data_IF_287729376287
#
_entry.id   IF_287729376287
#
_cell.length_a   1.000
_cell.length_b   1.000
_cell.length_c   1.000
_cell.angle_alpha   90.00
_cell.angle_beta   90.00
_cell.angle_gamma   90.00
#
_symmetry.space_group_name_H-M   'P 1'
#
loop_
_entity.id
_entity.type
_entity.pdbx_description
1 polymer ?
#
# COMPACT_ATOMS: atom_id res chain seq x y z
N UNK A 1 -88.83 -5.92 -41.35
CA UNK A 1 -88.03 -5.21 -41.75
C UNK A 1 -86.77 -4.82 -40.82
N UNK A 2 -85.78 -5.28 -40.08
CA UNK A 2 -84.77 -4.71 -39.19
C UNK A 2 -83.65 -5.00 -39.62
N UNK A 3 -83.48 -3.78 -40.05
CA UNK A 3 -81.57 -3.45 -40.02
C UNK A 3 -81.00 -3.49 -39.00
N UNK A 4 -79.83 -4.39 -38.58
CA UNK A 4 -78.84 -4.53 -37.73
C UNK A 4 -77.49 -3.79 -37.95
N UNK A 5 -77.41 -2.50 -37.14
CA UNK A 5 -76.37 -2.17 -37.35
C UNK A 5 -75.03 -3.09 -36.79
N UNK A 6 -74.04 -3.13 -37.43
CA UNK A 6 -72.75 -3.56 -36.91
C UNK A 6 -71.67 -2.69 -36.70
N UNK A 7 -71.51 -1.62 -35.05
CA UNK A 7 -70.50 -1.64 -34.75
C UNK A 7 -68.83 -2.21 -34.88
N UNK A 8 -67.70 -1.65 -35.08
CA UNK A 8 -66.69 -2.59 -35.31
C UNK A 8 -66.02 -1.81 -33.85
N UNK A 9 -65.52 -3.06 -33.31
CA UNK A 9 -65.01 -3.08 -32.00
C UNK A 9 -63.24 -2.86 -32.26
N UNK A 10 -62.88 -1.58 -31.91
CA UNK A 10 -61.06 -1.38 -32.37
C UNK A 10 -60.68 -1.28 -31.18
N UNK A 11 -59.85 -2.15 -31.91
CA UNK A 11 -58.18 -2.93 -30.93
C UNK A 11 -57.50 -2.15 -30.42
N UNK A 12 -57.27 -1.65 -28.99
CA UNK A 12 -56.48 -0.97 -28.95
C UNK A 12 -55.19 -1.73 -28.79
N UNK A 13 -54.41 -1.24 -29.39
CA UNK A 13 -52.89 -1.87 -28.92
C UNK A 13 -52.47 -0.75 -28.05
N UNK A 14 -51.92 -1.32 -26.88
CA UNK A 14 -51.67 -0.51 -26.02
C UNK A 14 -50.01 -1.08 -25.76
N UNK A 15 -49.16 0.01 -26.48
CA UNK A 15 -48.22 -0.14 -26.57
C UNK A 15 -47.27 0.05 -25.43
N UNK A 16 -46.31 -0.98 -25.28
CA UNK A 16 -45.66 -1.16 -24.13
C UNK A 16 -44.50 -0.61 -23.99
N UNK A 17 -44.26 0.65 -24.37
CA UNK A 17 -43.30 1.46 -23.94
C UNK A 17 -41.99 0.77 -22.83
N UNK A 18 -41.08 -0.24 -23.56
CA UNK A 18 -40.07 -0.73 -22.60
C UNK A 18 -39.10 0.51 -22.20
N UNK A 19 -39.62 1.23 -21.47
CA UNK A 19 -38.02 2.37 -20.84
C UNK A 19 -37.16 1.05 -20.89
N UNK A 20 -35.95 0.91 -21.59
CA UNK A 20 -34.62 0.58 -21.41
C UNK A 20 -33.93 1.90 -20.47
N UNK A 21 -34.09 1.53 -18.75
CA UNK A 21 -33.37 2.19 -18.16
C UNK A 21 -32.17 1.75 -19.14
N UNK A 22 -31.19 2.96 -19.50
CA UNK A 22 -29.98 3.36 -19.80
C UNK A 22 -29.13 3.32 -18.05
N UNK A 23 -28.59 1.96 -17.98
CA UNK A 23 -27.55 1.75 -16.73
C UNK A 23 -26.98 2.99 -16.31
N UNK A 24 -26.91 4.03 -15.75
CA UNK A 24 -25.90 5.15 -15.90
C UNK A 24 -25.07 4.73 -15.52
N UNK A 25 -23.61 4.81 -16.56
CA UNK A 25 -22.67 4.66 -16.48
C UNK A 25 -21.10 5.61 -15.11
N UNK A 26 -21.41 4.48 -14.42
CA UNK A 26 -20.70 4.69 -13.12
C UNK A 26 -19.24 5.24 -13.62
N UNK A 27 -18.25 6.25 -13.15
CA UNK A 27 -19.26 7.07 -12.56
C UNK A 27 -19.95 8.38 -12.90
N UNK A 28 -20.89 9.06 -12.63
CA UNK A 28 -21.44 10.27 -13.37
C UNK A 28 -21.63 11.94 -12.27
N UNK A 29 -20.30 11.63 -11.00
CA UNK A 29 -20.00 12.78 -10.51
C UNK A 29 -18.19 12.26 -10.19
N UNK A 30 -17.18 13.49 -9.51
CA UNK A 30 -16.28 13.73 -9.06
C UNK A 30 -16.53 12.45 -7.95
N UNK A 31 -15.13 11.24 -8.15
CA UNK A 31 -14.86 9.98 -7.18
C UNK A 31 -13.95 10.88 -6.41
N UNK A 32 -13.64 10.50 -5.10
CA UNK A 32 -13.08 11.15 -4.09
C UNK A 32 -12.13 9.72 -3.97
N UNK A 33 -10.25 10.03 -3.42
CA UNK A 33 -9.61 9.06 -3.15
C UNK A 33 -9.03 9.83 -1.95
N UNK A 34 -9.57 9.23 -1.25
CA UNK A 34 -8.76 9.55 0.82
C UNK A 34 -7.49 8.86 0.87
N UNK A 35 -6.25 10.28 0.84
CA UNK A 35 -4.68 9.43 1.35
C UNK A 35 -4.75 9.57 2.44
N UNK A 36 -3.99 8.91 3.68
CA UNK A 36 -4.34 8.33 4.57
C UNK A 36 -2.94 9.53 5.66
N UNK A 37 -2.63 10.05 4.13
CA UNK A 37 -1.17 11.03 4.72
C UNK A 37 -1.23 12.45 4.17
N UNK A 38 0.31 13.11 4.70
CA UNK A 38 0.26 14.39 4.78
C UNK A 38 0.21 14.64 2.77
N UNK A 39 -0.18 15.99 2.37
CA UNK A 39 0.18 15.32 1.10
C UNK A 39 1.52 16.38 0.64
N UNK A 40 2.12 15.61 -0.90
CA UNK A 40 3.46 16.06 -1.21
C UNK A 40 4.22 14.86 -0.59
N UNK A 41 3.48 13.68 0.25
CA UNK A 41 4.14 12.78 -0.11
C UNK A 41 4.50 11.54 -0.89
N UNK A 42 4.88 10.52 -0.99
CA UNK A 42 4.85 9.33 -1.75
C UNK A 42 3.66 8.53 -2.25
N UNK A 43 2.67 8.21 -1.35
CA UNK A 43 1.33 8.25 -1.21
C UNK A 43 0.99 9.24 -2.09
N UNK A 44 0.52 10.57 -1.55
CA UNK A 44 0.15 11.43 -2.67
C UNK A 44 0.14 11.48 -4.12
N UNK A 45 1.30 11.24 -4.72
CA UNK A 45 2.07 11.45 -5.83
C UNK A 45 1.54 10.50 -6.93
N UNK A 46 1.68 9.30 -6.08
CA UNK A 46 1.09 8.10 -6.67
C UNK A 46 -0.61 8.27 -7.11
N UNK A 47 -1.01 8.68 -6.18
CA UNK A 47 -2.70 8.47 -6.65
C UNK A 47 -2.92 9.65 -7.42
N UNK A 48 -1.96 10.97 -7.11
CA UNK A 48 -2.63 12.11 -8.06
C UNK A 48 -2.51 11.79 -9.46
N UNK A 49 -0.76 10.87 -10.18
CA UNK A 49 -0.64 10.55 -10.98
C UNK A 49 -2.20 9.16 -11.48
N UNK A 50 -2.32 8.46 -10.85
CA UNK A 50 -3.45 7.60 -10.92
C UNK A 50 -4.85 8.23 -11.42
N UNK A 51 -4.93 9.40 -10.47
CA UNK A 51 -6.58 9.46 -10.45
C UNK A 51 -6.33 10.99 -11.59
N UNK A 52 -4.89 11.40 -12.24
CA UNK A 52 -4.94 12.19 -13.37
C UNK A 52 -5.47 11.04 -14.86
N UNK A 53 -5.14 9.65 -14.84
CA UNK A 53 -5.26 8.96 -15.72
C UNK A 53 -6.34 8.44 -16.03
N UNK A 54 -6.74 8.21 -14.48
CA UNK A 54 -8.58 7.74 -14.41
C UNK A 54 -9.84 8.89 -15.13
N UNK A 55 -9.44 10.46 -14.66
CA UNK A 55 -10.01 11.62 -14.95
C UNK A 55 -10.51 11.55 -16.32
N UNK A 56 -9.17 11.12 -16.94
CA UNK A 56 -9.44 10.92 -18.48
C UNK A 56 -10.27 9.60 -19.28
N UNK A 57 -10.46 8.93 -18.34
CA UNK A 57 -10.83 7.74 -19.03
C UNK A 57 -12.20 8.25 -18.67
N UNK A 58 -12.52 8.35 -17.56
CA UNK A 58 -14.11 8.76 -17.01
C UNK A 58 -14.70 9.84 -16.87
N UNK A 59 -13.54 10.79 -17.69
CA UNK A 59 -14.86 12.21 -18.31
C UNK A 59 -15.31 12.86 -16.53
N UNK A 60 -14.95 12.26 -15.75
CA UNK A 60 -15.43 12.63 -14.13
C UNK A 60 -14.21 13.09 -13.33
N UNK A 61 -14.07 13.99 -12.72
CA UNK A 61 -12.54 14.46 -11.89
C UNK A 61 -12.56 13.46 -10.71
N UNK A 62 -11.15 13.44 -10.34
CA UNK A 62 -10.72 12.47 -9.39
C UNK A 62 -10.11 13.37 -8.71
N UNK A 63 -10.68 13.60 -7.42
CA UNK A 63 -10.27 14.55 -6.09
C UNK A 63 -9.55 13.82 -5.44
N UNK A 64 -8.41 13.82 -5.00
CA UNK A 64 -7.37 13.71 -3.57
C UNK A 64 -7.58 14.44 -2.55
N UNK A 65 -7.85 13.76 -2.10
CA UNK A 65 -8.28 14.12 -0.34
C UNK A 65 -7.21 13.68 0.60
N UNK A 66 -6.03 14.85 1.41
CA UNK A 66 -5.15 14.13 2.24
C UNK A 66 -6.37 14.31 3.86
N UNK A 67 -5.81 12.97 4.06
CA UNK A 67 -6.46 13.11 5.77
C UNK A 67 -5.28 12.19 6.37
N UNK A 68 -4.27 12.72 6.77
CA UNK A 68 -3.17 12.79 7.72
C UNK A 68 -3.60 12.43 9.03
N UNK A 69 -3.07 11.51 9.70
CA UNK A 69 -2.52 11.15 11.42
C UNK A 69 -2.84 9.75 11.95
N UNK A 70 -2.33 9.72 13.16
CA UNK A 70 -2.42 8.49 13.88
C UNK A 70 -1.96 7.23 13.16
N UNK A 71 -0.98 7.15 12.26
CA UNK A 71 -0.64 5.74 11.09
C UNK A 71 -1.49 5.69 10.33
N UNK A 72 -2.18 6.78 9.93
CA UNK A 72 -3.06 6.44 8.52
C UNK A 72 -4.74 6.55 9.16
N UNK A 73 -4.99 5.83 10.37
CA UNK A 73 -5.66 5.40 10.94
C UNK A 73 -6.96 6.60 10.58
N UNK A 74 -6.95 7.99 10.80
CA UNK A 74 -7.89 9.09 10.15
C UNK A 74 -8.44 9.04 9.14
N UNK A 75 -7.75 8.71 8.20
CA UNK A 75 -8.34 8.98 6.58
C UNK A 75 -9.05 7.63 6.60
N UNK A 76 -8.27 6.19 7.19
CA UNK A 76 -9.21 4.91 6.32
C UNK A 76 -10.67 4.99 7.44
N UNK A 77 -10.70 5.63 8.38
CA UNK A 77 -12.04 6.01 9.90
C UNK A 77 -12.80 7.00 8.80
N UNK A 78 -12.43 7.56 8.10
CA UNK A 78 -13.32 8.61 7.06
C UNK A 78 -13.85 7.77 5.90
N UNK A 79 -12.96 6.83 5.32
CA UNK A 79 -14.11 5.54 4.12
C UNK A 79 -14.97 5.12 4.58
N UNK A 80 -13.91 4.21 5.72
CA UNK A 80 -15.03 2.91 6.32
C UNK A 80 -16.23 3.48 6.87
N UNK A 81 -16.32 4.39 7.12
CA UNK A 81 -17.91 5.24 7.28
C UNK A 81 -18.60 5.63 6.15
N UNK A 82 -17.99 6.00 4.91
CA UNK A 82 -18.39 6.56 3.98
C UNK A 82 -19.61 5.90 3.10
N UNK A 83 -20.28 6.47 2.81
CA UNK A 83 -21.43 5.76 1.82
C UNK A 83 -20.81 4.63 0.95
N UNK A 84 -21.44 3.66 0.31
CA UNK A 84 -21.12 2.17 -0.66
C UNK A 84 -20.75 2.84 -2.01
N UNK A 85 -20.93 3.80 -2.01
CA UNK A 85 -21.55 3.92 -3.69
C UNK A 85 -20.10 4.20 -4.87
N UNK A 86 -19.21 3.67 -4.06
CA UNK A 86 -17.36 3.87 -5.09
C UNK A 86 -17.50 5.51 -5.24
N UNK A 87 -18.11 6.41 -5.11
CA UNK A 87 -17.72 7.79 -4.92
C UNK A 87 -16.46 8.48 -3.85
N UNK A 88 -16.21 7.53 -2.95
CA UNK A 88 -15.29 7.56 -1.69
C UNK A 88 -14.73 6.18 -1.07
N UNK A 89 -13.48 6.00 -1.84
CA UNK A 89 -12.05 4.82 -1.59
C UNK A 89 -10.83 5.61 -1.00
N UNK A 90 -10.23 4.97 -0.50
CA UNK A 90 -9.46 4.85 0.34
C UNK A 90 -8.15 4.14 -0.36
N UNK A 91 -6.72 5.18 -0.78
CA UNK A 91 -5.75 4.63 -0.69
C UNK A 91 -5.21 3.92 0.60
N UNK A 92 -5.47 2.62 0.98
CA UNK A 92 -5.19 1.59 2.08
C UNK A 92 -3.54 1.38 1.37
N UNK A 93 -2.84 1.29 2.78
CA UNK A 93 -1.36 0.52 2.51
C UNK A 93 -1.13 -0.56 3.86
N UNK A 94 -0.30 -1.18 4.17
CA UNK A 94 0.66 -1.74 5.40
C UNK A 94 -0.17 -1.08 6.37
N UNK A 95 0.04 0.35 6.88
CA UNK A 95 -0.44 0.63 8.31
C UNK A 95 -2.18 0.59 8.46
N UNK A 96 -2.84 1.26 7.83
CA UNK A 96 -4.02 0.95 8.43
C UNK A 96 -4.78 -0.11 8.10
N UNK A 97 -4.22 -0.86 7.05
CA UNK A 97 -4.93 -2.06 6.74
C UNK A 97 -3.86 -3.59 7.58
N UNK A 98 -2.87 -3.59 7.28
CA UNK A 98 -2.33 -4.63 7.77
C UNK A 98 -1.78 -4.61 9.09
N UNK A 99 -1.03 -3.74 9.39
CA UNK A 99 -0.79 -3.40 10.84
C UNK A 99 -1.50 -2.77 11.87
N UNK A 100 -1.76 -1.98 11.68
CA UNK A 100 -2.73 -1.47 13.04
C UNK A 100 -3.96 -2.11 13.71
N UNK A 101 -4.50 -3.25 13.20
CA UNK A 101 -5.60 -4.77 13.46
C UNK A 101 -4.41 -5.19 14.57
N UNK A 102 -3.75 -5.31 14.99
CA UNK A 102 -2.54 -5.94 15.71
C UNK A 102 -2.14 -4.59 17.42
N UNK A 103 -2.02 -3.44 16.29
CA UNK A 103 -0.55 -2.71 16.66
C UNK A 103 -1.61 -1.48 17.85
N UNK A 104 -3.04 -1.31 17.52
CA UNK A 104 -3.47 0.10 17.76
C UNK A 104 -4.84 -1.03 18.83
N UNK A 105 -4.71 -0.78 19.98
CA UNK A 105 -5.37 -1.49 20.67
C UNK A 105 -7.10 -1.09 20.72
N UNK A 106 -6.99 0.17 20.20
CA UNK A 106 -8.59 1.00 20.37
C UNK A 106 -8.73 1.40 18.39
N UNK A 107 -9.17 0.10 17.84
CA UNK A 107 -8.94 0.91 15.84
C UNK A 107 -10.38 1.10 15.91
N UNK A 108 -10.97 2.42 15.23
CA UNK A 108 -12.05 2.61 15.21
C UNK A 108 -12.75 2.02 13.73
N UNK A 109 -12.15 1.08 13.53
CA UNK A 109 -12.97 0.67 12.00
C UNK A 109 -12.16 -0.80 12.17
N UNK A 110 -12.98 -1.93 11.19
CA UNK A 110 -12.39 -3.10 11.12
C UNK A 110 -12.00 -3.68 9.50
N UNK A 111 -10.47 -3.51 9.07
CA UNK A 111 -9.95 -3.36 7.74
C UNK A 111 -10.87 -4.61 7.19
N UNK A 112 -10.89 -5.82 7.52
CA UNK A 112 -11.53 -6.85 7.40
C UNK A 112 -12.85 -7.29 6.83
N UNK A 113 -13.52 -6.46 7.40
CA UNK A 113 -14.99 -5.84 7.61
C UNK A 113 -15.73 -4.74 6.66
N UNK A 114 -14.95 -3.90 6.88
CA UNK A 114 -15.42 -2.04 6.65
C UNK A 114 -14.50 -2.18 5.54
N UNK A 115 -13.94 -2.61 4.64
CA UNK A 115 -13.68 -2.38 3.38
C UNK A 115 -13.19 -3.30 2.47
N UNK A 116 -14.04 -3.09 1.30
CA UNK A 116 -13.83 -3.79 0.04
C UNK A 116 -12.23 -4.15 -1.12
N UNK A 117 -11.32 -4.93 -1.06
CA UNK A 117 -10.38 -4.28 -2.04
C UNK A 117 -10.83 -4.24 -3.40
N UNK A 118 -10.09 -3.26 -3.96
CA UNK A 118 -10.78 -3.07 -5.44
C UNK A 118 -8.91 -3.26 -6.73
N UNK A 119 -7.81 -3.02 -6.11
CA UNK A 119 -6.71 -3.10 -7.03
C UNK A 119 -5.54 -2.76 -6.14
N UNK A 120 -4.38 -3.45 -6.13
CA UNK A 120 -2.97 -2.93 -6.08
C UNK A 120 -2.54 -1.76 -6.85
N UNK A 121 -2.24 -0.74 -6.20
CA UNK A 121 -1.63 0.29 -6.90
C UNK A 121 -0.13 -0.11 -7.63
N UNK A 122 0.34 0.31 -6.03
CA UNK A 122 2.14 -0.38 -6.41
C UNK A 122 2.21 -0.54 -5.56
N UNK A 123 3.91 -1.54 -5.56
CA UNK A 123 5.09 -2.00 -4.99
C UNK A 123 6.50 -1.09 -4.92
N UNK A 124 6.74 -1.15 -4.02
CA UNK A 124 8.20 -0.66 -3.50
C UNK A 124 8.79 -1.64 -2.49
N UNK A 125 10.17 -1.56 -2.68
CA UNK A 125 11.24 -1.95 -1.90
C UNK A 125 11.97 -1.01 -0.33
N UNK A 126 12.04 -1.50 0.27
CA UNK A 126 13.06 -1.07 1.42
C UNK A 126 14.41 -1.69 1.09
N UNK A 127 15.31 -0.95 1.42
CA UNK A 127 17.08 -1.07 1.44
C UNK A 127 17.32 -1.26 2.82
N UNK A 128 18.12 -2.34 3.43
CA UNK A 128 18.67 -2.41 4.28
C UNK A 128 19.81 -2.08 4.18
N UNK A 129 20.44 -0.75 4.45
CA UNK A 129 21.38 0.11 4.68
C UNK A 129 22.47 -0.09 6.15
N UNK A 130 24.06 -0.03 5.86
CA UNK A 130 24.24 0.18 7.09
C UNK A 130 25.50 1.19 6.90
N UNK A 131 25.91 1.73 8.41
CA UNK A 131 27.09 2.50 7.90
C UNK A 131 28.21 2.08 7.58
N UNK A 132 29.10 3.20 6.75
CA UNK A 132 30.28 2.38 5.96
C UNK A 132 31.25 1.81 6.61
N UNK A 133 31.60 2.02 7.78
CA UNK A 133 32.40 1.77 8.70
C UNK A 133 31.94 0.38 9.16
N UNK A 134 30.86 -0.07 9.23
CA UNK A 134 30.73 -1.08 9.51
C UNK A 134 30.86 -2.49 8.91
N UNK A 135 31.94 -3.86 9.52
CA UNK A 135 32.40 -4.69 8.80
C UNK A 135 31.49 -5.51 8.29
N UNK A 136 30.75 -5.50 7.32
CA UNK A 136 29.28 -6.27 6.85
C UNK A 136 29.01 -6.02 5.57
N UNK A 137 29.09 -6.55 4.56
CA UNK A 137 28.57 -6.45 2.92
C UNK A 137 27.81 -6.88 2.84
N UNK A 138 27.09 -8.17 3.44
CA UNK A 138 25.79 -8.85 3.18
C UNK A 138 25.23 -9.02 4.74
N UNK A 139 23.68 -9.63 4.34
CA UNK A 139 23.00 -10.00 4.90
C UNK A 139 23.91 -11.16 6.17
N UNK A 140 24.47 -12.16 5.53
CA UNK A 140 25.09 -13.17 6.22
C UNK A 140 26.09 -12.44 7.52
N UNK A 141 26.85 -11.86 6.81
CA UNK A 141 27.71 -11.01 7.39
C UNK A 141 27.38 -9.87 8.31
N UNK A 142 26.19 -9.05 8.22
CA UNK A 142 25.95 -8.35 8.70
C UNK A 142 25.31 -9.20 10.25
N UNK A 143 24.28 -10.55 10.32
CA UNK A 143 23.57 -11.05 10.74
C UNK A 143 24.81 -12.16 12.26
N UNK A 144 26.30 -12.42 11.43
CA UNK A 144 27.31 -13.20 11.92
C UNK A 144 27.80 -12.13 13.08
N UNK A 145 28.05 -10.43 12.51
CA UNK A 145 28.30 -9.75 13.73
C UNK A 145 27.30 -9.21 14.46
N UNK A 146 26.29 -9.87 14.41
CA UNK A 146 25.07 -9.44 15.33
C UNK A 146 24.95 -10.29 16.41
N UNK A 147 25.35 -11.39 16.21
CA UNK A 147 25.57 -12.65 16.95
C UNK A 147 27.04 -13.01 17.73
N UNK A 148 28.20 -12.36 17.37
CA UNK A 148 28.88 -11.91 17.80
C UNK A 148 29.03 -10.98 18.82
N UNK A 149 28.20 -9.94 18.64
CA UNK A 149 28.06 -9.06 19.22
C UNK A 149 26.63 -8.65 20.07
N UNK A 150 25.72 -9.64 21.01
CA UNK A 150 24.57 -9.58 21.14
C UNK A 150 23.89 -7.98 21.59
N UNK A 151 23.51 -7.24 20.80
CA UNK A 151 22.90 -5.46 21.42
C UNK A 151 23.50 -5.13 21.41
N UNK A 152 24.52 -5.02 20.65
CA UNK A 152 25.61 -3.92 20.44
C UNK A 152 25.00 -3.12 18.87
N UNK A 153 24.39 -3.76 18.37
CA UNK A 153 24.12 -2.80 16.75
C UNK A 153 23.09 -2.44 17.11
N UNK A 154 22.76 -1.16 16.64
CA UNK A 154 21.18 -0.23 17.25
C UNK A 154 21.36 -0.10 15.37
N UNK A 155 19.67 -0.42 15.59
CA UNK A 155 18.98 0.21 14.09
C UNK A 155 17.89 1.13 14.19
N UNK A 156 17.94 1.86 12.95
CA UNK A 156 17.13 3.08 12.93
C UNK A 156 15.45 2.83 12.88
N UNK A 157 14.62 3.22 13.05
CA UNK A 157 13.00 3.57 12.03
C UNK A 157 13.12 4.87 11.94
N UNK A 158 11.83 4.94 11.10
CA UNK A 158 10.59 6.00 10.99
C UNK A 158 9.42 6.16 11.90
N UNK A 159 10.11 5.55 13.41
CA UNK A 159 8.82 5.06 14.54
C UNK A 159 8.36 3.63 14.62
N UNK A 160 8.16 3.65 15.75
CA UNK A 160 7.36 2.37 16.19
C UNK A 160 6.46 1.83 15.47
N UNK A 161 6.37 0.24 15.23
CA UNK A 161 5.85 -0.18 14.78
C UNK A 161 5.38 0.19 12.86
N UNK A 162 6.30 0.93 12.40
CA UNK A 162 6.17 0.65 11.20
C UNK A 162 7.08 -0.20 10.24
N UNK A 163 6.52 0.09 8.79
CA UNK A 163 7.49 -1.38 8.26
C UNK A 163 8.91 -1.66 8.07
N UNK A 164 9.51 -0.58 8.44
CA UNK A 164 11.30 -0.17 8.70
C UNK A 164 11.55 -1.18 9.96
N UNK A 165 10.77 -0.43 11.51
CA UNK A 165 10.60 -1.44 12.52
C UNK A 165 9.95 -2.81 12.30
N UNK A 166 9.27 -3.46 11.46
CA UNK A 166 8.88 -4.37 11.75
C UNK A 166 9.54 -5.36 10.87
N UNK A 167 10.21 -4.69 9.82
CA UNK A 167 11.26 -5.48 8.58
C UNK A 167 12.54 -5.84 9.59
N UNK A 168 13.04 -5.39 9.98
CA UNK A 168 14.20 -5.44 10.97
C UNK A 168 13.82 -6.36 12.40
N UNK A 169 12.55 -6.43 12.72
CA UNK A 169 11.71 -7.49 13.74
C UNK A 169 11.93 -8.75 13.26
N UNK A 170 11.75 -8.75 11.97
CA UNK A 170 11.16 -9.87 11.37
C UNK A 170 12.64 -10.75 11.27
N UNK A 171 13.74 -9.86 10.07
CA UNK A 171 14.61 -10.59 10.10
C UNK A 171 15.57 -10.32 11.03
N UNK A 172 15.30 -9.64 12.49
CA UNK A 172 16.25 -10.34 13.91
C UNK A 172 15.82 -11.72 14.54
N UNK A 173 14.21 -11.79 14.27
CA UNK A 173 13.65 -12.96 14.69
C UNK A 173 13.64 -14.00 14.09
N UNK A 174 14.05 -14.35 12.61
CA UNK A 174 14.47 -14.98 12.06
C UNK A 174 15.80 -15.48 11.95
N UNK A 175 17.25 -14.43 12.31
CA UNK A 175 18.12 -14.37 12.14
C UNK A 175 18.52 -14.87 13.60
N UNK A 176 17.73 -14.88 15.12
CA UNK A 176 17.92 -15.29 16.37
C UNK A 176 18.87 -14.69 16.37
N UNK A 177 18.82 -13.02 16.52
CA UNK A 177 19.92 -12.44 16.99
C UNK A 177 19.38 -10.96 17.73
N UNK A 178 19.88 -10.47 18.27
CA UNK A 178 19.31 -9.74 19.81
C UNK A 178 20.07 -8.29 18.69
N UNK A 179 19.58 -6.70 18.90
CA UNK A 179 19.63 -5.62 18.32
C UNK A 179 18.93 -4.70 18.87
N UNK A 180 19.83 -3.39 19.27
CA UNK A 180 18.54 -2.70 19.99
C UNK A 180 17.90 -1.76 18.91
N UNK A 181 16.33 -0.69 18.77
CA UNK A 181 15.70 -0.28 18.10
C UNK A 181 15.68 1.25 18.71
N UNK A 182 15.82 2.04 18.06
CA UNK A 182 16.26 3.46 17.93
C UNK A 182 14.80 4.34 17.09
N UNK A 183 13.85 4.41 17.78
CA UNK A 183 12.68 5.16 16.70
C UNK A 183 13.18 6.83 16.97
N UNK A 184 12.79 7.34 15.43
CA UNK A 184 12.78 9.01 14.75
C UNK A 184 11.31 9.41 14.51
N UNK A 185 11.35 10.23 14.56
CA UNK A 185 9.66 10.86 13.65
C UNK A 185 9.83 11.00 12.51
N UNK A 186 9.96 9.63 11.85
CA UNK A 186 10.30 9.88 10.04
C UNK A 186 11.72 9.37 9.60
N UNK A 187 11.37 9.17 8.31
CA UNK A 187 13.18 8.63 7.85
C UNK A 187 14.27 9.42 7.75
N UNK A 188 13.81 11.05 7.75
CA UNK A 188 14.71 11.64 7.48
C UNK A 188 16.16 12.07 8.44
N UNK A 189 15.84 12.15 9.84
CA UNK A 189 16.61 12.27 10.66
C UNK A 189 16.97 11.02 11.36
N UNK A 190 16.82 9.34 11.16
CA UNK A 190 16.89 8.48 10.77
C UNK A 190 18.67 7.97 10.22
N UNK A 191 18.20 8.89 9.19
CA UNK A 191 19.14 8.86 7.62
C UNK A 191 20.25 9.55 8.57
N UNK A 192 19.71 10.84 8.71
CA UNK A 192 21.38 11.78 9.78
C UNK A 192 21.72 10.69 10.42
N UNK A 193 21.10 10.12 11.68
CA UNK A 193 22.00 9.18 12.59
C UNK A 193 22.85 7.87 11.93
N UNK A 194 22.11 7.29 10.69
CA UNK A 194 22.54 6.18 10.16
C UNK A 194 24.29 6.97 9.35
N UNK A 195 24.00 8.24 8.78
CA UNK A 195 25.71 8.44 8.07
C UNK A 195 26.04 9.17 8.86
N UNK A 196 26.08 9.91 10.03
CA UNK A 196 27.15 10.17 11.44
C UNK A 196 27.29 8.90 12.45
N UNK A 197 26.89 7.54 12.36
CA UNK A 197 27.35 6.43 12.72
C UNK A 197 26.75 6.45 14.16
N UNK A 198 25.59 7.16 14.34
CA UNK A 198 24.88 7.24 15.95
C UNK A 198 23.91 6.04 15.42
N UNK A 199 23.50 4.83 14.40
CA UNK A 199 22.53 3.83 14.48
C UNK A 199 23.66 3.62 13.26
N UNK A 200 23.82 2.30 13.40
CA UNK A 200 24.41 1.20 12.82
C UNK A 200 23.83 0.71 11.27
N UNK A 201 22.52 0.34 11.27
CA UNK A 201 22.13 0.22 10.17
C UNK A 201 20.43 0.74 10.28
N UNK A 202 20.11 0.53 9.13
CA UNK A 202 18.45 0.52 9.17
C UNK A 202 17.73 0.00 7.89
N UNK A 203 16.40 -0.19 7.48
CA UNK A 203 15.62 -0.41 6.60
C UNK A 203 15.46 0.92 6.15
N UNK A 204 15.32 1.40 4.83
CA UNK A 204 14.28 2.25 4.14
C UNK A 204 13.72 2.12 3.19
N UNK A 205 12.65 3.29 2.58
CA UNK A 205 12.83 3.24 0.93
C UNK A 205 14.03 3.51 0.73
N UNK A 206 13.35 2.50 -1.16
CA UNK A 206 14.91 2.62 -1.88
C UNK A 206 14.88 4.20 -2.27
N UNK A 207 13.47 4.75 -2.66
CA UNK A 207 14.20 6.14 -3.13
C UNK A 207 15.21 6.93 -2.59
N UNK A 208 14.40 7.17 -1.02
CA UNK A 208 15.24 7.80 -0.22
C UNK A 208 16.40 7.60 0.09
N UNK A 209 16.91 6.15 -0.07
CA UNK A 209 18.00 5.40 -0.17
C UNK A 209 19.30 5.65 -1.34
N UNK A 210 18.75 5.56 -2.44
CA UNK A 210 19.55 5.33 -3.26
C UNK A 210 20.85 6.68 -3.58
N UNK A 211 20.30 7.94 -3.45
CA UNK A 211 20.81 9.13 -2.78
C UNK A 211 22.62 9.00 -2.45
N UNK A 212 22.41 8.27 -1.02
CA UNK A 212 23.14 8.14 -0.28
C UNK A 212 23.98 6.67 -0.27
N UNK A 213 23.39 5.92 -1.47
CA UNK A 213 24.29 4.46 -1.91
C UNK A 213 25.21 5.24 -2.93
N UNK A 214 24.48 5.78 -3.57
CA UNK A 214 25.54 6.10 -4.93
C UNK A 214 26.46 7.34 -4.34
N UNK A 215 26.44 7.74 -3.61
CA UNK A 215 27.72 8.74 -2.47
C UNK A 215 28.18 8.43 -1.74
N UNK A 216 28.34 6.83 -1.72
CA UNK A 216 29.16 5.52 -0.64
C UNK A 216 28.69 6.45 1.25
N UNK A 217 27.49 7.34 1.09
CA UNK A 217 27.48 7.70 2.30
C UNK A 217 26.91 6.66 3.80
N UNK A 218 26.02 5.58 2.52
CA UNK A 218 25.63 4.41 3.13
C UNK A 218 26.05 3.32 2.44
N UNK A 219 25.78 1.77 3.17
CA UNK A 219 26.22 0.68 2.26
C UNK A 219 24.99 -0.04 2.25
N UNK A 220 24.07 -0.75 0.86
CA UNK A 220 23.13 -1.15 1.04
C UNK A 220 23.49 -2.63 0.89
N UNK A 221 23.26 -3.26 1.46
CA UNK A 221 23.25 -4.48 2.33
C UNK A 221 22.58 -5.85 1.76
N UNK A 222 21.11 -5.34 1.33
CA UNK A 222 20.16 -6.04 0.78
C UNK A 222 18.44 -5.28 0.18
N UNK A 223 18.13 -5.92 -0.26
CA UNK A 223 16.59 -5.43 -0.58
C UNK A 223 15.62 -6.41 -0.19
N UNK A 224 14.20 -5.84 1.15
CA UNK A 224 13.32 -6.11 1.80
C UNK A 224 12.40 -7.24 1.12
N UNK A 225 12.16 -7.33 -0.42
CA UNK A 225 11.65 -7.96 -1.28
C UNK A 225 12.35 -9.58 -1.39
N UNK A 226 11.05 -10.46 -1.98
CA UNK A 226 11.73 -11.64 -2.71
C UNK A 226 13.11 -12.05 -3.37
N UNK A 227 12.68 -10.54 -4.07
CA UNK A 227 13.51 -10.73 -5.75
C UNK A 227 14.43 -9.16 -5.65
N UNK A 228 15.41 -9.57 -5.87
CA UNK A 228 16.45 -7.81 -6.41
C UNK A 228 15.87 -6.97 -6.71
N UNK A 229 15.81 -5.48 -6.82
CA UNK A 229 15.39 -4.29 -7.60
C UNK A 229 16.28 -4.24 -8.90
N UNK A 230 15.42 -3.73 -9.74
CA UNK A 230 16.34 -3.10 -11.25
C UNK A 230 17.20 -1.78 -10.88
N UNK A 231 16.36 -1.29 -9.30
CA UNK A 231 17.86 0.27 -9.47
C UNK A 231 18.93 -0.26 -8.35
N UNK A 232 18.82 -1.16 -7.91
CA UNK A 232 20.06 -1.87 -6.98
C UNK A 232 20.15 -3.27 -7.70
N UNK A 233 20.79 -3.75 -9.01
CA UNK A 233 20.89 -5.41 -9.47
C UNK A 233 21.79 -6.18 -8.68
N UNK A 234 22.80 -5.18 -8.31
CA UNK A 234 23.91 -6.30 -7.32
C UNK A 234 23.87 -6.53 -5.81
N UNK A 235 22.42 -5.79 -5.47
CA UNK A 235 22.08 -5.81 -4.28
C UNK A 235 21.16 -7.07 -4.01
N UNK A 236 21.47 -7.70 -2.70
CA UNK A 236 20.79 -9.11 -3.13
C UNK A 236 19.38 -9.16 -2.04
N UNK A 237 18.76 -9.88 -2.50
CA UNK A 237 17.51 -10.19 -1.17
C UNK A 237 18.07 -10.32 -0.06
N UNK A 238 16.88 -10.09 0.82
CA UNK A 238 17.24 -10.87 2.27
C UNK A 238 16.80 -12.02 2.20
N UNK A 239 16.10 -12.69 1.29
CA UNK A 239 15.01 -13.92 0.65
C UNK A 239 16.08 -14.75 0.27
N UNK A 240 17.38 -14.91 -0.05
CA UNK A 240 18.44 -15.35 -0.86
C UNK A 240 19.17 -15.69 0.61
N UNK A 241 19.24 -15.00 1.89
CA UNK A 241 19.35 -15.57 3.39
C UNK A 241 19.00 -16.40 4.04
N UNK A 242 17.43 -15.70 4.28
CA UNK A 242 16.58 -16.19 4.85
C UNK A 242 15.20 -16.56 3.80
N UNK A 243 14.77 -17.76 3.49
CA UNK A 243 14.02 -17.87 2.61
C UNK A 243 12.51 -17.79 3.55
N UNK A 244 11.76 -16.99 2.62
CA UNK A 244 10.61 -16.44 2.99
C UNK A 244 10.32 -14.64 3.39
N UNK A 245 11.71 -14.58 3.95
CA UNK A 245 11.83 -13.23 3.80
C UNK A 245 11.46 -12.13 3.06
N UNK A 246 10.05 -11.58 2.57
CA UNK A 246 9.05 -10.54 1.53
C UNK A 246 8.26 -9.61 2.21
N UNK A 247 9.34 -8.31 2.29
CA UNK A 247 8.07 -7.12 3.17
C UNK A 247 8.38 -6.08 1.99
N UNK A 248 7.70 -6.25 1.08
CA UNK A 248 7.01 -4.91 0.04
C UNK A 248 6.70 -4.08 0.57
N UNK A 249 6.90 -2.42 0.15
CA UNK A 249 5.93 -1.46 0.75
C UNK A 249 4.73 -1.31 -0.39
N UNK A 250 4.02 -1.30 0.27
CA UNK A 250 2.42 -1.02 -1.18
C UNK A 250 1.64 -0.08 -0.93
N UNK A 251 0.78 0.00 -1.88
CA UNK A 251 -0.82 0.60 -1.64
C UNK A 251 -1.47 -0.25 -2.64
N UNK A 252 -2.68 -0.02 -2.23
CA UNK A 252 -3.91 -0.12 -2.79
C UNK A 252 -5.06 0.63 -2.88
N UNK A 253 -6.23 0.28 -3.70
CA UNK A 253 -7.47 1.03 -3.53
C UNK A 253 -8.52 -0.14 -3.02
N UNK A 254 -9.07 0.81 -1.99
CA UNK A 254 -10.35 0.08 -1.37
C UNK A 254 -11.60 0.85 -1.15
N UNK A 255 -12.57 0.02 -1.45
CA UNK A 255 -14.01 1.25 -1.16
C UNK A 255 -14.66 0.52 -0.14
N UNK A 256 -15.80 1.41 0.86
CA UNK A 256 -16.18 0.95 1.67
C UNK A 256 -17.17 -0.30 1.34
N UNK A 257 -17.33 -0.85 2.60
CA UNK A 257 -17.76 -2.47 2.78
C UNK A 257 -19.68 -2.28 2.23
N UNK A 258 -19.68 -3.13 1.21
CA UNK A 258 -20.97 -3.46 0.54
C UNK A 258 -21.11 -2.15 -0.67
N UNK A 259 -19.88 -2.08 -0.76
CA UNK A 259 -19.87 -1.49 -2.13
C UNK A 259 -20.51 -2.29 -3.30
N UNK A 260 -21.27 -2.14 -4.32
CA UNK A 260 -21.73 -3.39 -5.30
C UNK A 260 -20.81 -3.97 -5.93
N UNK A 261 -20.72 -5.69 -6.55
CA UNK A 261 -19.52 -6.03 -7.49
C UNK A 261 -19.39 -5.08 -8.79
N UNK A 262 -20.33 -4.92 -8.92
CA UNK A 262 -20.61 -4.27 -10.53
C UNK A 262 -19.60 -3.04 -10.46
N UNK A 263 -19.63 -1.83 -9.68
CA UNK A 263 -19.16 -0.63 -8.82
C UNK A 263 -17.48 -1.35 -8.68
N UNK A 264 -16.99 -2.37 -8.04
CA UNK A 264 -15.68 -2.89 -7.91
C UNK A 264 -15.04 -3.25 -9.21
N UNK A 265 -15.80 -3.89 -9.78
CA UNK A 265 -15.69 -4.60 -11.10
C UNK A 265 -15.01 -3.24 -12.07
N UNK A 266 -16.03 -2.57 -12.33
CA UNK A 266 -15.48 -1.26 -12.87
C UNK A 266 -14.42 -0.50 -12.91
N UNK A 267 -14.28 0.09 -10.99
CA UNK A 267 -13.49 0.44 -10.79
C UNK A 267 -12.03 -0.34 -11.21
N UNK A 268 -11.82 -1.90 -10.72
CA UNK A 268 -10.76 -2.64 -10.82
C UNK A 268 -10.64 -2.48 -12.22
N UNK A 269 -11.03 -2.93 -13.59
CA UNK A 269 -10.58 -2.52 -14.63
C UNK A 269 -10.19 -1.65 -15.09
N UNK A 270 -10.65 -0.33 -14.52
CA UNK A 270 -9.77 0.82 -15.26
C UNK A 270 -8.63 0.92 -14.45
N UNK A 271 -8.75 0.97 -13.34
CA UNK A 271 -7.44 1.04 -12.69
C UNK A 271 -6.47 -0.25 -12.78
N UNK A 272 -7.07 -1.27 -13.66
CA UNK A 272 -5.57 -2.13 -14.05
C UNK A 272 -5.02 -1.36 -15.64
N UNK A 273 -6.27 -0.85 -16.66
CA UNK A 273 -5.74 -0.62 -17.60
C UNK A 273 -4.77 0.63 -17.55
N UNK A 274 -5.35 1.84 -16.65
CA UNK A 274 -4.56 2.73 -16.16
C UNK A 274 -3.25 2.49 -15.90
N UNK A 275 -2.73 1.30 -14.58
CA UNK A 275 -1.86 0.85 -14.13
C UNK A 275 -0.57 0.18 -15.21
N UNK A 276 -1.07 -0.35 -16.31
CA UNK A 276 -0.40 -1.04 -17.90
C UNK A 276 -0.13 0.13 -18.33
N UNK A 277 -0.33 1.62 -18.70
CA UNK A 277 -0.12 2.48 -19.54
C UNK A 277 1.49 2.74 -19.04
N UNK A 278 2.68 2.57 -20.22
CA UNK A 278 3.75 2.80 -20.34
C UNK A 278 4.29 4.29 -19.64
N UNK A 279 3.63 5.25 -19.80
CA UNK A 279 4.03 6.80 -18.58
C UNK A 279 3.65 6.50 -18.08
N UNK A 280 2.83 6.34 -17.27
CA UNK A 280 2.45 5.90 -15.71
C UNK A 280 3.18 4.87 -14.94
N UNK A 281 3.70 3.29 -16.54
CA UNK A 281 5.08 2.57 -15.27
C UNK A 281 6.00 3.69 -14.81
N UNK A 282 6.06 4.32 -16.22
CA UNK A 282 7.54 4.89 -15.90
C UNK A 282 8.35 6.07 -15.38
N UNK A 283 6.70 6.93 -14.88
CA UNK A 283 6.22 7.97 -13.65
C UNK A 283 6.59 6.98 -12.32
N UNK A 284 5.92 5.99 -12.29
CA UNK A 284 6.34 5.37 -10.94
C UNK A 284 7.61 4.58 -10.62
N UNK A 285 8.28 4.01 -11.99
CA UNK A 285 9.67 3.63 -11.98
C UNK A 285 10.71 4.68 -11.51
N UNK A 286 10.52 6.24 -11.73
CA UNK A 286 11.05 7.13 -11.41
C UNK A 286 10.83 7.49 -9.86
N UNK A 287 10.21 6.92 -9.34
CA UNK A 287 9.56 7.41 -7.76
C UNK A 287 9.96 6.02 -7.21
N UNK A 288 11.02 4.93 -7.82
CA UNK A 288 11.41 4.11 -7.45
C UNK A 288 10.37 2.63 -6.66
N UNK A 289 9.19 3.13 -7.62
CA UNK A 289 8.22 2.31 -7.52
C UNK A 289 7.65 1.46 -8.43
N UNK A 290 6.84 0.17 -8.38
CA UNK A 290 6.20 -0.89 -9.57
C UNK A 290 5.20 -0.52 -9.53
N UNK A 291 4.24 -0.22 -11.11
CA UNK A 291 2.89 -0.22 -11.24
C UNK A 291 2.49 -1.87 -11.04
N UNK A 292 1.62 -2.03 -9.37
CA UNK A 292 1.59 -3.77 -10.05
C UNK A 292 0.01 -4.18 -9.47
N UNK A 293 -0.58 -3.75 -10.75
CA UNK A 293 -2.44 -4.10 -10.82
C UNK A 293 -2.95 -5.61 -10.09
N UNK A 294 -3.78 -5.36 -9.32
CA UNK A 294 -4.33 -6.74 -9.32
C UNK A 294 -5.38 -7.04 -8.91
N UNK A 295 -6.46 -8.27 -9.13
CA UNK A 295 -7.37 -8.22 -8.98
C UNK A 295 -8.03 -8.11 -7.67
N UNK A 296 -9.19 -7.56 -7.28
CA UNK A 296 -9.73 -7.71 -5.53
C UNK A 296 -9.19 -9.12 -4.70
N UNK A 297 -9.09 -9.64 -5.38
CA UNK A 297 -9.01 -11.25 -4.37
C UNK A 297 -7.55 -11.33 -4.56
N UNK A 298 -6.70 -10.93 -5.24
CA UNK A 298 -5.48 -11.22 -4.99
C UNK A 298 -5.11 -10.32 -3.83
N UNK A 299 -5.62 -9.04 -3.61
CA UNK A 299 -5.32 -8.05 -2.72
C UNK A 299 -5.61 -8.35 -1.78
N UNK A 300 -6.89 -8.69 -1.53
CA UNK A 300 -7.78 -9.43 -0.55
C UNK A 300 -6.95 -10.60 0.37
N UNK A 301 -6.18 -11.26 -0.20
CA UNK A 301 -5.46 -12.97 0.06
C UNK A 301 -4.02 -12.28 0.35
N UNK A 302 -3.52 -10.85 -0.45
CA UNK A 302 -2.37 -10.47 -0.22
C UNK A 302 -2.64 -9.81 1.69
N UNK A 303 -3.68 -8.99 1.63
CA UNK A 303 -3.69 -8.35 2.88
C UNK A 303 -3.74 -9.13 4.26
N UNK A 304 -4.51 -10.20 3.78
CA UNK A 304 -5.05 -11.36 4.98
C UNK A 304 -3.32 -12.11 5.51
N UNK A 305 -2.34 -12.33 4.19
CA UNK A 305 -1.51 -13.05 4.57
C UNK A 305 -0.59 -12.26 5.49
N UNK A 306 -0.48 -10.63 4.50
CA UNK A 306 0.49 -9.83 5.50
C UNK A 306 -0.08 -9.55 7.11
N UNK A 307 -1.47 -9.38 7.44
CA UNK A 307 -2.44 -9.00 8.55
C UNK A 307 -1.43 -10.76 9.37
N UNK A 308 -1.60 -11.29 8.83
CA UNK A 308 -1.31 -13.08 10.02
C UNK A 308 0.23 -12.78 10.32
N UNK A 309 1.09 -12.26 9.32
CA UNK A 309 2.49 -12.48 8.94
C UNK A 309 2.70 -11.31 10.58
N UNK A 310 2.36 -9.91 10.31
CA UNK A 310 2.77 -8.85 11.27
C UNK A 310 1.95 -8.97 12.41
N UNK A 311 1.12 -9.43 12.80
CA UNK A 311 0.68 -10.05 13.88
C UNK A 311 1.73 -10.93 15.10
N UNK A 312 2.29 -12.16 14.02
CA UNK A 312 3.53 -12.76 14.68
C UNK A 312 4.54 -11.84 15.18
N UNK A 313 4.81 -10.78 14.38
CA UNK A 313 5.84 -10.70 14.44
C UNK A 313 6.11 -9.44 15.56
N UNK A 314 4.62 -8.61 15.83
CA UNK A 314 4.82 -7.71 16.92
C UNK A 314 3.89 -8.51 17.79
N UNK A 315 3.86 -9.70 18.17
CA UNK A 315 3.53 -10.72 19.20
C UNK A 315 5.23 -10.97 19.42
N UNK A 316 5.75 -11.57 18.45
CA UNK A 316 7.41 -12.43 19.18
C UNK A 316 8.23 -10.86 19.54
N UNK A 317 7.98 -9.72 18.62
CA UNK A 317 8.75 -8.73 19.28
C UNK A 317 8.18 -7.79 20.58
N UNK A 318 6.97 -7.97 20.58
CA UNK A 318 6.36 -7.56 22.37
C UNK A 318 6.35 -5.88 21.80
N UNK A 319 6.01 -5.78 20.73
CA UNK A 319 5.88 -4.18 19.84
C UNK A 319 4.71 -3.67 20.03
N UNK A 320 4.53 -2.69 21.15
CA UNK A 320 3.49 -1.75 21.55
C UNK A 320 3.40 -0.52 21.26
N UNK A 321 2.72 0.10 20.22
CA UNK A 321 2.30 1.10 20.07
C UNK A 321 1.74 2.00 21.67
N UNK A 322 2.31 2.74 22.18
CA UNK A 322 2.19 3.53 22.98
C UNK A 322 0.57 4.46 23.15
#
# INVERSE_FOLDING_TARGET
>A
MRQGVLLPMGLVVMGAWFNAAHAQSYPLKPVRIVVPYAAGGPYDEIVRTLGQRLTEIWGQAVVVENRGGAGGNIGADVVAKAAPDGYTLLLGNAGPITVNPTLVKKLPYDPQRDFVPVSMVNASRMVLSVHPSLPAKNVKELMALARANPGRLNYGSSGVGNLQHLGMELLRIQAGVTMNHVPYKGAAPAFVDLISGQVDLMFANIVGTLPHVRTARVRAVAVSTATRSPLLPDVPSVAETYKGFDIPTWSGIFAPAGTSRDIVAKLNGDIIKVLQRADLKERYAQQGSEATPSTPEALAEHVRKETVMYAGVIKAAKVNAE
#
